data_IF_897985054773
#
_entry.id   IF_897985054773
#
_cell.length_a   1.000
_cell.length_b   1.000
_cell.length_c   1.000
_cell.angle_alpha   90.00
_cell.angle_beta   90.00
_cell.angle_gamma   90.00
#
_symmetry.space_group_name_H-M   'P 1'
#
loop_
_entity.id
_entity.type
_entity.pdbx_description
1 polymer ?
#
# COMPACT_ATOMS: atom_id res chain seq x y z
N UNK A 1 -13.50 1.98 -10.05
CA UNK A 1 -12.92 1.03 -9.26
C UNK A 1 -12.77 1.74 -7.73
N UNK A 2 -11.85 2.71 -7.37
CA UNK A 2 -11.37 3.90 -6.16
C UNK A 2 -12.97 4.13 -5.50
N UNK A 3 -14.08 4.37 -6.06
CA UNK A 3 -15.13 4.89 -5.69
C UNK A 3 -15.75 3.42 -4.93
N UNK A 4 -15.62 2.25 -5.40
CA UNK A 4 -16.00 1.17 -4.43
C UNK A 4 -15.48 1.59 -2.82
N UNK A 5 -14.50 1.86 -2.60
CA UNK A 5 -14.00 2.39 -1.23
C UNK A 5 -15.18 3.08 -0.31
N UNK A 6 -15.70 3.71 -1.19
CA UNK A 6 -16.97 4.78 -0.37
C UNK A 6 -18.12 3.96 -0.16
N UNK A 7 -18.22 2.29 -0.71
CA UNK A 7 -19.66 1.36 -0.18
C UNK A 7 -19.83 1.20 1.15
N UNK A 8 -19.15 1.60 1.87
CA UNK A 8 -19.09 1.35 3.56
C UNK A 8 -20.40 2.83 3.60
N UNK A 9 -20.11 3.89 2.94
CA UNK A 9 -21.00 5.25 3.44
C UNK A 9 -21.81 5.64 2.25
N UNK A 10 -22.23 4.90 1.27
CA UNK A 10 -23.13 4.69 0.04
C UNK A 10 -24.56 3.82 1.08
N UNK A 11 -25.39 4.92 0.98
CA UNK A 11 -26.71 4.07 1.97
C UNK A 11 -27.13 2.60 1.18
N UNK A 12 -28.22 2.36 0.98
CA UNK A 12 -29.05 0.57 0.36
C UNK A 12 -28.61 0.87 -0.95
N UNK A 13 -28.84 2.66 -2.00
CA UNK A 13 -28.96 2.86 -3.05
C UNK A 13 -27.68 2.84 -4.06
N UNK A 14 -26.49 2.74 -3.07
CA UNK A 14 -25.06 2.90 -3.28
C UNK A 14 -24.61 4.12 -3.96
N UNK A 15 -25.35 5.32 -3.93
CA UNK A 15 -25.37 6.42 -4.61
C UNK A 15 -24.58 7.42 -4.14
N UNK A 16 -23.79 7.84 -4.39
CA UNK A 16 -22.12 8.54 -3.97
C UNK A 16 -22.66 10.04 -4.19
N UNK A 17 -22.93 10.49 -2.58
CA UNK A 17 -22.72 11.78 -2.24
C UNK A 17 -21.79 12.82 -3.34
N UNK A 18 -21.80 14.30 -3.41
CA UNK A 18 -21.01 15.30 -3.73
C UNK A 18 -19.68 15.02 -2.85
N UNK A 19 -19.54 14.93 -1.57
CA UNK A 19 -18.38 14.59 -0.42
C UNK A 19 -17.73 13.57 -0.80
N UNK A 20 -18.74 12.39 -1.19
CA UNK A 20 -17.98 10.80 -1.39
C UNK A 20 -16.85 11.07 -2.80
N UNK A 21 -17.36 11.71 -3.80
CA UNK A 21 -16.92 12.22 -5.07
C UNK A 21 -15.61 12.66 -5.09
N UNK A 22 -15.75 14.22 -3.67
CA UNK A 22 -14.39 14.92 -3.25
C UNK A 22 -13.58 14.00 -2.90
N UNK A 23 -13.61 12.72 -2.17
CA UNK A 23 -13.20 12.38 -1.45
C UNK A 23 -12.01 11.23 -2.54
N UNK A 24 -13.19 10.58 -3.58
CA UNK A 24 -12.54 9.73 -4.69
C UNK A 24 -11.59 10.58 -5.29
N UNK A 25 -11.27 11.41 -5.86
CA UNK A 25 -10.97 12.45 -6.21
C UNK A 25 -9.49 13.05 -5.81
N UNK A 26 -9.44 13.33 -4.41
CA UNK A 26 -8.36 13.38 -3.72
C UNK A 26 -7.56 11.71 -3.74
N UNK A 27 -8.24 10.99 -3.01
CA UNK A 27 -7.80 9.61 -3.25
C UNK A 27 -6.49 9.46 -4.19
N UNK A 28 -7.42 9.44 -5.53
CA UNK A 28 -6.49 9.68 -6.77
C UNK A 28 -5.46 10.67 -7.21
N UNK A 29 -5.59 11.75 -6.27
CA UNK A 29 -4.51 12.87 -6.46
C UNK A 29 -3.60 12.58 -5.94
N UNK A 30 -3.19 11.64 -4.27
CA UNK A 30 -2.74 11.58 -3.35
C UNK A 30 -1.86 10.31 -4.41
N UNK A 31 -2.07 9.54 -5.06
CA UNK A 31 -1.67 8.36 -5.98
C UNK A 31 -1.12 8.52 -7.06
N UNK A 32 -1.36 9.70 -7.54
CA UNK A 32 -0.58 10.44 -9.27
C UNK A 32 -1.50 9.89 -10.13
N UNK A 33 -2.84 9.53 -9.97
CA UNK A 33 -3.85 8.73 -11.24
C UNK A 33 -4.82 9.38 -11.35
N UNK A 34 -4.82 10.50 -11.02
CA UNK A 34 -6.24 11.59 -11.70
C UNK A 34 -6.41 11.40 -12.89
N UNK A 35 -5.36 11.37 -13.51
CA UNK A 35 -5.68 11.53 -15.42
C UNK A 35 -5.83 10.07 -16.13
N UNK A 36 -6.47 8.43 -15.15
CA UNK A 36 -6.70 7.56 -15.16
C UNK A 36 -8.31 7.37 -14.88
N UNK A 37 -8.75 8.58 -14.60
CA UNK A 37 -10.22 8.61 -14.51
C UNK A 37 -11.09 8.31 -14.56
N UNK A 38 -11.12 8.08 -16.20
CA UNK A 38 -12.10 7.67 -17.22
C UNK A 38 -11.73 6.24 -17.60
N UNK A 39 -10.37 5.60 -17.65
CA UNK A 39 -9.66 4.79 -18.19
C UNK A 39 -10.61 3.77 -17.55
N UNK A 40 -10.15 2.56 -18.43
CA UNK A 40 -11.19 1.17 -17.94
C UNK A 40 -10.16 0.26 -17.33
N UNK A 41 -10.36 -0.06 -16.00
CA UNK A 41 -9.14 -0.78 -15.40
C UNK A 41 -8.49 -1.73 -16.02
N UNK A 42 -9.00 -2.34 -17.05
CA UNK A 42 -8.57 -3.60 -17.90
C UNK A 42 -7.38 -2.83 -18.89
N UNK A 43 -6.91 -1.69 -18.90
CA UNK A 43 -6.00 -1.20 -19.57
C UNK A 43 -5.16 -0.35 -19.24
N UNK A 44 -5.22 -0.51 -17.80
CA UNK A 44 -3.77 -0.05 -16.45
C UNK A 44 -2.83 -0.87 -16.63
N UNK A 45 -1.44 -0.35 -17.38
CA UNK A 45 -0.78 -0.90 -16.34
C UNK A 45 -0.55 -2.00 -15.16
N UNK A 46 0.53 -2.44 -14.96
CA UNK A 46 0.53 -3.25 -13.46
C UNK A 46 0.48 -2.11 -12.12
N UNK A 47 1.99 -1.10 -12.44
CA UNK A 47 1.84 -0.22 -11.17
C UNK A 47 0.73 0.58 -11.17
N UNK A 48 -0.13 1.26 -12.48
CA UNK A 48 -1.31 1.89 -12.38
C UNK A 48 -2.65 1.17 -11.62
N UNK A 49 -2.65 -0.16 -11.92
CA UNK A 49 -3.86 -1.09 -10.99
C UNK A 49 -3.24 -1.03 -9.78
N UNK A 50 -1.97 -1.09 -9.70
CA UNK A 50 -1.76 -1.36 -8.15
C UNK A 50 -1.94 0.33 -7.09
N UNK A 51 -1.52 1.43 -7.73
CA UNK A 51 -1.70 2.80 -7.08
C UNK A 51 -3.78 2.85 -7.17
N UNK A 52 -4.27 2.29 -8.53
CA UNK A 52 -5.77 2.36 -7.40
C UNK A 52 -6.12 1.44 -7.20
N UNK A 53 -5.37 0.68 -6.40
CA UNK A 53 -5.92 -0.45 -5.76
C UNK A 53 -6.04 0.70 -4.16
N UNK A 54 -4.50 1.49 -4.08
CA UNK A 54 -3.99 1.95 -2.82
C UNK A 54 -5.11 3.42 -2.74
N UNK A 55 -5.92 3.88 -3.77
CA UNK A 55 -6.46 5.30 -3.99
C UNK A 55 -7.78 4.62 -3.53
N UNK A 56 -7.99 3.25 -3.53
CA UNK A 56 -9.75 2.69 -3.44
C UNK A 56 -9.28 2.59 -1.72
N UNK A 57 -8.42 1.85 -1.43
CA UNK A 57 -8.23 1.86 0.21
C UNK A 57 -8.12 3.24 0.69
N UNK A 58 -7.52 4.19 0.61
CA UNK A 58 -7.34 5.48 1.10
C UNK A 58 -8.59 6.39 1.01
N UNK A 59 -9.91 6.17 0.16
CA UNK A 59 -11.37 6.73 0.04
C UNK A 59 -12.17 5.60 1.18
N UNK A 60 -11.47 4.56 1.46
CA UNK A 60 -11.81 4.19 2.96
C UNK A 60 -12.34 4.93 4.05
N UNK A 61 -11.02 5.87 4.10
CA UNK A 61 -10.85 6.74 5.38
C UNK A 61 -11.06 6.02 6.64
N UNK A 62 -10.32 5.22 6.71
CA UNK A 62 -9.61 4.46 7.29
C UNK A 62 -8.22 4.61 8.20
N UNK A 63 -8.30 4.55 9.67
CA UNK A 63 -6.97 4.94 10.30
C UNK A 63 -5.77 3.89 10.54
N UNK A 64 -6.79 2.49 9.55
CA UNK A 64 -5.29 1.59 9.22
C UNK A 64 -5.49 1.34 7.74
N UNK A 65 -4.38 0.45 6.97
CA UNK A 65 -4.33 0.18 5.80
C UNK A 65 -3.47 -0.88 5.80
N UNK A 66 -4.31 -2.48 5.43
CA UNK A 66 -3.82 -3.38 5.49
C UNK A 66 -3.92 -3.89 3.85
N UNK A 67 -2.30 -4.22 3.52
CA UNK A 67 -1.67 -4.78 2.16
C UNK A 67 -1.27 -5.44 1.61
N UNK A 68 -1.78 -6.61 0.75
CA UNK A 68 -1.07 -7.82 0.98
C UNK A 68 -0.61 -7.74 -0.68
N UNK A 69 1.14 -8.20 -0.13
CA UNK A 69 1.64 -8.38 -1.33
C UNK A 69 1.46 -7.39 -2.62
N UNK A 70 1.71 -5.87 -2.48
CA UNK A 70 1.08 -4.58 -3.22
C UNK A 70 2.02 -4.41 -4.25
N UNK A 71 3.16 -4.99 -4.28
CA UNK A 71 4.64 -5.19 -5.29
C UNK A 71 4.57 -5.98 -5.42
N UNK A 72 3.64 -7.38 -5.80
CA UNK A 72 3.64 -8.18 -6.27
C UNK A 72 3.17 -7.83 -8.39
N UNK A 73 4.10 -8.46 -8.86
CA UNK A 73 4.06 -8.54 -10.61
C UNK A 73 4.26 -6.78 -11.03
N UNK A 74 4.98 -6.43 -9.99
CA UNK A 74 6.20 -5.27 -10.64
C UNK A 74 7.51 -5.58 -10.83
N UNK A 75 7.89 -4.26 -11.84
CA UNK A 75 9.52 -4.18 -11.72
C UNK A 75 9.77 -3.90 -10.95
N UNK A 76 11.14 -3.92 -10.18
CA UNK A 76 12.16 -2.90 -9.33
C UNK A 76 11.36 -1.64 -9.49
N UNK A 77 11.48 -0.85 -10.46
CA UNK A 77 11.49 0.75 -10.31
C UNK A 77 10.33 0.62 -9.60
N UNK A 78 9.34 0.09 -9.99
CA UNK A 78 7.39 0.36 -9.99
C UNK A 78 7.49 -0.13 -8.67
N UNK A 79 8.00 -1.12 -8.16
CA UNK A 79 8.17 -1.44 -6.39
C UNK A 79 8.63 -0.55 -5.51
N UNK A 80 9.83 0.07 -5.91
CA UNK A 80 10.41 1.30 -5.07
C UNK A 80 9.70 2.36 -4.85
N UNK A 81 9.16 2.86 -6.40
CA UNK A 81 7.75 3.84 -6.18
C UNK A 81 6.69 3.96 -5.54
N UNK A 82 6.16 2.66 -5.60
CA UNK A 82 4.72 2.37 -5.13
C UNK A 82 5.10 1.87 -3.15
N UNK A 83 6.26 1.77 -2.71
CA UNK A 83 6.39 1.84 -1.85
C UNK A 83 7.25 2.86 -1.12
N UNK A 84 7.88 3.84 -2.15
CA UNK A 84 7.82 5.12 -1.60
C UNK A 84 6.39 6.17 -1.27
N UNK A 85 5.76 5.51 -2.11
CA UNK A 85 4.53 6.45 -2.17
C UNK A 85 3.86 6.00 -1.00
N UNK A 86 3.98 4.63 -0.62
CA UNK A 86 2.91 4.27 0.65
C UNK A 86 3.54 5.00 1.97
N UNK A 87 4.84 4.83 2.11
CA UNK A 87 5.44 5.55 3.25
C UNK A 87 5.32 7.34 3.50
N UNK A 88 5.21 8.06 2.38
CA UNK A 88 4.82 9.42 1.96
C UNK A 88 3.46 9.10 2.54
N UNK A 89 2.21 8.63 2.57
CA UNK A 89 1.05 8.64 2.46
C UNK A 89 0.70 8.44 4.18
N UNK A 90 1.80 7.18 4.96
CA UNK A 90 1.84 6.99 5.96
C UNK A 90 1.99 8.24 6.64
N UNK A 91 3.21 8.99 6.42
CA UNK A 91 3.69 10.06 7.56
C UNK A 91 3.15 11.43 7.00
N UNK A 92 2.35 11.68 5.92
CA UNK A 92 1.64 12.93 5.74
C UNK A 92 0.26 12.84 6.08
N UNK A 93 -0.67 11.89 5.87
CA UNK A 93 -1.48 11.50 6.35
C UNK A 93 -1.86 10.74 7.52
N UNK A 94 -0.63 10.34 8.55
CA UNK A 94 -0.85 10.04 9.86
C UNK A 94 -1.61 8.09 9.76
N UNK A 95 -1.49 7.95 8.72
CA UNK A 95 -1.91 6.76 8.53
C UNK A 95 -1.31 5.77 9.07
N UNK A 96 -1.97 4.17 9.57
CA UNK A 96 -0.90 2.90 9.78
C UNK A 96 -0.83 2.42 8.83
N UNK A 97 -0.16 1.80 8.11
CA UNK A 97 -0.20 1.01 6.75
C UNK A 97 0.99 -0.39 7.31
N UNK A 98 0.27 -1.24 7.02
CA UNK A 98 0.23 -2.27 6.95
C UNK A 98 0.63 -3.28 5.71
N UNK A 99 2.09 -3.98 5.40
CA UNK A 99 2.43 -4.21 4.44
C UNK A 99 2.88 -5.58 4.47
N UNK A 100 2.62 -7.26 3.83
CA UNK A 100 3.19 -8.15 3.42
C UNK A 100 3.70 -8.12 2.58
N UNK A 101 4.88 -8.29 2.83
CA UNK A 101 5.86 -8.20 1.46
C UNK A 101 7.10 -9.35 1.61
N UNK A 102 7.29 -9.96 0.53
CA UNK A 102 8.70 -10.89 0.52
C UNK A 102 9.93 -10.46 -0.05
N UNK A 103 9.77 -9.11 -0.58
CA UNK A 103 10.93 -7.94 -0.86
C UNK A 103 11.74 -7.30 0.31
N UNK A 104 12.48 -8.00 1.19
CA UNK A 104 13.23 -7.49 2.05
C UNK A 104 14.48 -6.28 1.81
N UNK A 105 14.58 -6.43 1.03
CA UNK A 105 15.53 -4.83 0.81
C UNK A 105 14.47 -3.56 0.64
N UNK A 106 13.48 -3.67 -0.12
CA UNK A 106 12.53 -2.63 -0.27
C UNK A 106 12.37 -2.33 1.04
N UNK A 107 11.64 -3.15 1.86
CA UNK A 107 11.27 -3.11 3.14
C UNK A 107 12.25 -2.70 4.14
N UNK A 108 13.04 -3.29 4.17
CA UNK A 108 14.32 -2.45 5.11
C UNK A 108 14.93 -0.82 4.31
N UNK A 109 14.23 -0.79 3.29
CA UNK A 109 14.47 0.93 2.92
C UNK A 109 13.80 1.66 3.02
N UNK A 110 12.48 1.20 3.63
CA UNK A 110 10.93 2.17 3.10
C UNK A 110 10.61 1.88 4.29
N UNK A 111 10.37 0.77 5.08
CA UNK A 111 9.06 0.50 6.24
C UNK A 111 9.93 1.35 7.38
N UNK A 112 9.01 1.89 8.71
CA UNK A 112 9.61 2.58 10.07
C UNK A 112 9.89 1.25 10.53
N UNK A 113 9.11 0.33 10.64
CA UNK A 113 9.18 -0.81 11.49
C UNK A 113 9.18 -2.17 10.48
N UNK A 114 9.42 -3.02 11.18
CA UNK A 114 9.86 -4.47 10.28
C UNK A 114 9.27 -5.52 11.44
N UNK A 115 8.55 -6.00 11.10
CA UNK A 115 8.09 -7.62 11.44
C UNK A 115 8.72 -8.91 10.67
N UNK A 116 8.84 -9.25 10.75
CA UNK A 116 9.67 -10.71 10.36
C UNK A 116 9.42 -12.10 10.87
N UNK A 117 8.44 -12.85 9.93
CA UNK A 117 8.02 -13.76 10.76
C UNK A 117 8.55 -14.90 9.89
N UNK A 118 9.33 -15.91 11.19
CA UNK A 118 10.24 -17.34 10.66
C UNK A 118 9.64 -18.71 11.79
N UNK A 119 10.18 -19.52 11.62
CA UNK A 119 9.90 -20.79 12.43
C UNK A 119 10.34 -20.45 13.96
N UNK A 120 11.09 -19.78 14.14
CA UNK A 120 11.33 -19.52 15.89
C UNK A 120 11.15 -18.12 15.76
N UNK A 121 9.64 -18.05 14.96
CA UNK A 121 8.57 -17.02 15.87
C UNK A 121 8.98 -15.17 14.89
N UNK A 122 8.24 -14.94 15.57
CA UNK A 122 7.75 -12.80 15.24
C UNK A 122 9.38 -12.49 16.24
N UNK A 123 9.98 -11.47 15.06
CA UNK A 123 11.04 -10.70 15.66
C UNK A 123 9.97 -9.08 14.58
N UNK A 124 10.57 -7.98 15.91
CA UNK A 124 10.18 -6.71 15.52
C UNK A 124 11.45 -5.61 15.85
N UNK A 125 11.39 -4.74 14.62
CA UNK A 125 12.54 -3.59 15.23
C UNK A 125 12.30 -2.59 13.69
N UNK A 126 12.81 -1.22 14.48
CA UNK A 126 13.11 -0.50 12.98
C UNK A 126 14.57 -1.71 11.80
N UNK A 127 14.15 -0.97 10.90
CA UNK A 127 15.39 -1.75 9.39
C UNK A 127 16.92 -1.39 10.05
N UNK A 128 17.20 -0.59 11.18
CA UNK A 128 18.63 -0.43 11.27
C UNK A 128 18.70 -2.03 12.33
N UNK A 129 18.11 -2.33 12.99
CA UNK A 129 18.01 -3.42 13.94
C UNK A 129 17.58 -4.49 12.95
N UNK A 130 16.83 -4.54 12.73
CA UNK A 130 16.56 -5.98 12.10
C UNK A 130 17.77 -6.42 10.79
N UNK A 131 18.37 -5.53 10.43
CA UNK A 131 19.27 -5.74 8.80
C UNK A 131 20.05 -7.08 9.87
N UNK A 132 20.67 -7.44 11.13
CA UNK A 132 21.44 -8.46 11.31
C UNK A 132 20.38 -9.56 11.65
N UNK A 133 19.30 -9.44 12.16
CA UNK A 133 18.21 -10.88 12.28
C UNK A 133 17.97 -11.28 10.90
N UNK A 134 17.51 -10.20 10.11
CA UNK A 134 17.73 -10.51 7.94
C UNK A 134 18.35 -11.75 7.94
N UNK A 135 19.76 -11.41 7.83
CA UNK A 135 20.74 -11.99 7.49
C UNK A 135 20.65 -13.59 8.67
N UNK A 136 20.56 -13.67 9.82
CA UNK A 136 20.24 -14.94 10.45
C UNK A 136 19.24 -15.19 10.42
N UNK A 137 18.09 -15.00 9.96
CA UNK A 137 16.85 -15.45 9.92
C UNK A 137 16.95 -16.26 8.20
N UNK A 138 17.47 -16.08 7.58
CA UNK A 138 17.26 -16.39 5.85
C UNK A 138 18.51 -16.83 4.97
N UNK A 139 19.81 -16.52 5.84
CA UNK A 139 21.17 -16.91 5.10
C UNK A 139 21.79 -17.94 5.87
N UNK A 140 21.43 -18.06 7.21
CA UNK A 140 22.34 -18.86 7.93
C UNK A 140 21.58 -20.16 8.48
N UNK A 141 21.30 -20.84 7.27
CA UNK A 141 21.66 -22.54 7.19
C UNK A 141 23.32 -23.01 6.87
N UNK A 142 23.47 -22.95 7.90
CA UNK A 142 25.26 -24.20 7.60
C UNK A 142 24.46 -25.76 9.08
#
# INVERSE_FOLDING_TARGET
LVALGRTPYTGFWGTLSPADRAIVAESMRLVGISGLAARRVATLSDGERQKTMVAKALAQQTPVMLLDEPTAFLDYPSKVELMTLLRRLAEERRLTILVSTHDLEIALRTAHRLWILSDRGLCEGTPEEMKGEVERCFFVRS
#
